data_IF_987357931925
#
_entry.id   IF_987357931925
#
_cell.length_a   1.000
_cell.length_b   1.000
_cell.length_c   1.000
_cell.angle_alpha   90.00
_cell.angle_beta   90.00
_cell.angle_gamma   90.00
#
_symmetry.space_group_name_H-M   'P 1'
#
loop_
_entity.id
_entity.type
_entity.pdbx_description
1 polymer ?
#
# COMPACT_ATOMS: atom_id res chain seq x y z
N UNK A 1 20.64 12.20 -7.57
CA UNK A 1 20.57 13.28 -6.30
C UNK A 1 20.62 15.20 -7.07
N UNK A 2 22.02 15.14 -7.61
CA UNK A 2 21.89 16.34 -8.37
C UNK A 2 20.58 16.88 -9.41
N UNK A 3 20.14 15.71 -10.19
CA UNK A 3 19.13 16.57 -10.83
C UNK A 3 17.97 16.80 -10.83
N UNK A 4 17.74 16.41 -9.46
CA UNK A 4 16.25 16.74 -8.68
C UNK A 4 16.46 18.43 -8.49
N UNK A 5 17.48 18.81 -7.76
CA UNK A 5 18.00 20.21 -7.25
C UNK A 5 17.73 21.04 -8.45
N UNK A 6 18.09 20.36 -9.35
CA UNK A 6 18.09 21.51 -10.64
C UNK A 6 16.32 22.23 -11.14
N UNK A 7 15.57 20.78 -11.16
CA UNK A 7 14.04 21.23 -11.37
C UNK A 7 13.53 21.92 -10.62
N UNK A 8 14.16 21.65 -9.03
CA UNK A 8 13.78 22.79 -8.04
C UNK A 8 14.31 24.41 -8.02
N UNK A 9 14.81 25.15 -9.26
CA UNK A 9 15.46 26.13 -9.00
C UNK A 9 14.81 26.63 -10.02
N UNK A 10 13.66 27.50 -8.83
CA UNK A 10 12.28 28.58 -9.64
C UNK A 10 11.15 28.87 -8.55
N UNK A 11 9.96 28.91 -8.97
CA UNK A 11 9.14 29.60 -7.95
C UNK A 11 8.41 28.36 -7.24
N UNK A 12 8.67 26.78 -7.71
CA UNK A 12 8.66 26.12 -6.66
C UNK A 12 9.67 25.62 -5.48
N UNK A 13 10.33 26.24 -5.52
CA UNK A 13 11.48 26.03 -4.46
C UNK A 13 11.12 26.97 -3.28
N UNK A 14 10.50 28.11 -3.74
CA UNK A 14 9.53 29.13 -2.81
C UNK A 14 8.20 28.38 -2.13
N UNK A 15 7.45 27.66 -2.62
CA UNK A 15 6.55 26.75 -2.42
C UNK A 15 6.70 25.66 -1.12
N UNK A 16 7.89 25.18 -1.41
CA UNK A 16 8.17 23.91 -0.66
C UNK A 16 8.47 24.67 1.05
N UNK A 17 9.20 26.04 0.82
CA UNK A 17 9.52 26.72 2.11
C UNK A 17 8.92 27.64 3.05
N UNK A 18 7.39 27.58 2.33
CA UNK A 18 5.99 28.29 2.83
C UNK A 18 5.38 27.22 3.63
N UNK A 19 5.50 25.72 3.17
CA UNK A 19 4.22 24.96 3.92
C UNK A 19 5.14 24.85 5.22
N UNK A 20 3.94 24.68 6.33
CA UNK A 20 4.43 24.33 7.49
C UNK A 20 4.98 23.06 7.62
N UNK A 21 5.75 22.07 7.63
CA UNK A 21 6.51 20.80 7.67
C UNK A 21 5.83 19.67 8.63
N UNK A 22 4.98 19.94 9.74
CA UNK A 22 4.04 19.22 10.57
C UNK A 22 2.48 19.05 9.59
N UNK A 23 2.23 20.27 9.59
CA UNK A 23 1.14 20.06 8.34
C UNK A 23 1.10 19.63 7.15
N UNK A 24 2.20 19.00 6.22
CA UNK A 24 2.68 18.39 5.11
C UNK A 24 2.82 17.19 5.28
N UNK A 25 2.93 16.74 6.45
CA UNK A 25 3.46 15.53 7.32
C UNK A 25 2.08 14.48 7.53
N UNK A 26 0.99 15.72 8.14
CA UNK A 26 0.15 15.34 7.89
C UNK A 26 -1.33 14.88 7.30
N UNK A 27 -0.65 15.63 5.92
CA UNK A 27 -1.64 15.24 4.80
C UNK A 27 -0.76 14.11 4.10
N UNK A 28 -0.06 13.52 3.78
CA UNK A 28 0.98 12.25 3.71
C UNK A 28 0.87 11.01 4.69
N UNK A 29 0.41 9.82 3.92
CA UNK A 29 0.57 8.41 4.94
C UNK A 29 1.47 7.61 4.05
N UNK A 30 2.38 6.81 4.83
CA UNK A 30 3.13 6.28 3.64
C UNK A 30 2.99 4.38 4.74
N UNK A 31 2.79 3.37 3.81
CA UNK A 31 2.57 2.20 4.11
C UNK A 31 4.01 1.44 3.53
N UNK A 32 4.63 0.73 4.66
CA UNK A 32 6.34 0.48 3.79
C UNK A 32 5.79 -0.88 3.83
N UNK A 33 6.82 -1.17 2.99
CA UNK A 33 7.37 -2.59 2.53
C UNK A 33 7.68 -3.36 3.95
N UNK A 34 8.60 -3.06 5.18
CA UNK A 34 8.70 -3.56 6.30
C UNK A 34 7.63 -3.50 7.22
N UNK A 35 6.51 -3.65 7.61
CA UNK A 35 5.60 -3.20 7.90
C UNK A 35 5.52 -3.75 9.68
N UNK A 36 6.02 -2.15 10.96
CA UNK A 36 5.62 -2.49 12.13
C UNK A 36 3.92 -2.59 13.09
N UNK A 37 4.05 -3.05 14.12
CA UNK A 37 3.00 -2.77 14.65
C UNK A 37 3.71 -2.96 16.13
N UNK A 38 3.02 -1.77 17.08
CA UNK A 38 3.06 -2.00 18.75
C UNK A 38 2.83 -3.06 19.56
N UNK A 39 3.13 -3.38 21.01
CA UNK A 39 2.38 -3.77 21.48
C UNK A 39 1.36 -2.91 21.93
N UNK A 40 0.27 -3.92 22.49
CA UNK A 40 -1.18 -3.46 22.46
C UNK A 40 -2.07 -3.78 22.06
N UNK A 41 -3.01 -3.54 21.95
CA UNK A 41 -4.65 -3.79 20.86
C UNK A 41 -4.59 -3.57 19.87
N UNK A 42 -5.31 -3.89 18.76
CA UNK A 42 -5.57 -3.56 17.35
C UNK A 42 -6.55 -2.13 17.64
N UNK A 43 -6.76 -1.97 17.92
CA UNK A 43 -7.61 -0.40 18.72
C UNK A 43 -5.97 0.56 18.81
N UNK A 44 -5.57 0.01 19.83
CA UNK A 44 -4.69 0.97 20.05
C UNK A 44 -3.36 1.54 18.92
N UNK A 45 -2.91 0.02 18.42
CA UNK A 45 -2.30 0.11 17.17
C UNK A 45 -3.23 1.05 15.84
N UNK A 46 -4.43 0.84 15.70
CA UNK A 46 -4.67 1.96 14.79
C UNK A 46 -4.84 3.26 15.19
N UNK A 47 -4.64 3.46 16.60
CA UNK A 47 -5.35 4.91 17.01
C UNK A 47 -4.19 5.58 16.84
N UNK A 48 -2.78 4.71 16.40
CA UNK A 48 -1.81 5.25 15.37
C UNK A 48 -1.64 6.39 14.85
N UNK A 49 -2.82 6.21 13.60
CA UNK A 49 -2.86 6.81 12.22
C UNK A 49 -3.98 8.09 12.75
N UNK A 50 -4.69 7.89 14.42
CA UNK A 50 -5.26 9.10 14.36
C UNK A 50 -5.90 9.04 16.05
N UNK A 51 -5.34 9.52 16.63
CA UNK A 51 -5.74 9.25 18.35
C UNK A 51 -6.73 9.73 18.70
N UNK A 52 -7.58 10.63 18.13
CA UNK A 52 -8.78 10.57 18.01
C UNK A 52 -10.13 9.75 17.66
N UNK A 53 -9.74 9.00 16.64
CA UNK A 53 -10.76 8.33 16.16
C UNK A 53 -11.03 7.46 17.26
N UNK A 54 -12.78 7.00 16.74
CA UNK A 54 -13.79 6.26 17.02
C UNK A 54 -13.43 5.00 16.78
N UNK A 55 -13.83 3.95 17.76
CA UNK A 55 -14.03 2.83 17.38
C UNK A 55 -14.72 2.19 16.18
N UNK A 56 -15.72 3.25 15.83
CA UNK A 56 -16.47 3.48 14.52
C UNK A 56 -15.46 3.38 13.41
N UNK A 57 -15.14 4.31 13.24
CA UNK A 57 -14.29 4.69 12.17
C UNK A 57 -12.70 3.77 11.98
N UNK A 58 -12.11 3.20 13.16
CA UNK A 58 -10.95 2.10 13.34
C UNK A 58 -11.78 0.84 12.56
N UNK A 59 -13.16 0.72 12.89
CA UNK A 59 -13.61 -0.39 12.09
C UNK A 59 -13.67 -0.26 10.77
N UNK A 60 -14.18 0.97 10.62
CA UNK A 60 -14.01 1.22 8.65
C UNK A 60 -13.15 1.29 8.08
N UNK A 61 -12.21 1.71 8.56
CA UNK A 61 -10.58 1.66 8.44
C UNK A 61 -10.42 0.27 8.20
N UNK A 62 -10.61 -0.47 8.56
CA UNK A 62 -10.07 -2.03 8.71
C UNK A 62 -11.25 -2.54 7.68
N UNK A 63 -12.63 -1.93 7.73
CA UNK A 63 -13.29 -3.09 6.76
C UNK A 63 -12.55 -2.38 5.31
N UNK A 64 -11.96 -1.56 5.45
CA UNK A 64 -11.37 -0.98 3.84
C UNK A 64 -9.96 -1.46 3.23
N UNK A 65 -9.41 -2.08 4.44
CA UNK A 65 -8.41 -3.02 4.32
C UNK A 65 -8.57 -4.04 4.59
N UNK A 66 -9.73 -4.72 4.15
CA UNK A 66 -10.26 -5.94 4.70
C UNK A 66 -9.50 -6.80 5.61
N UNK A 67 -9.14 -5.89 6.68
CA UNK A 67 -8.67 -6.56 8.01
C UNK A 67 -10.05 -7.16 9.14
N UNK A 68 -11.30 -6.68 8.88
CA UNK A 68 -12.71 -7.36 9.72
C UNK A 68 -12.15 -8.41 9.50
N UNK A 69 -12.10 -9.00 8.00
CA UNK A 69 -12.19 -10.35 8.05
C UNK A 69 -11.71 -11.61 8.80
N UNK A 70 -10.28 -11.07 9.39
CA UNK A 70 -9.47 -11.74 10.53
C UNK A 70 -9.66 -11.41 11.60
N UNK A 71 -9.65 -10.20 11.95
CA UNK A 71 -10.53 -9.57 12.88
C UNK A 71 -11.41 -10.49 13.65
N UNK A 72 -12.24 -10.40 13.23
CA UNK A 72 -13.66 -11.09 13.37
C UNK A 72 -13.20 -12.99 14.15
N UNK A 73 -12.63 -12.87 13.95
CA UNK A 73 -12.11 -14.56 14.16
C UNK A 73 -11.19 -14.90 15.53
N UNK A 74 -10.73 -13.17 16.01
CA UNK A 74 -10.19 -13.73 17.27
C UNK A 74 -11.01 -13.42 18.09
N UNK A 75 -11.11 -14.24 19.09
CA UNK A 75 -11.82 -13.93 20.67
C UNK A 75 -12.30 -12.90 20.90
N UNK A 76 -11.07 -12.05 20.81
CA UNK A 76 -11.27 -10.39 21.37
C UNK A 76 -11.59 -9.64 20.15
N UNK A 77 -11.65 -10.28 19.38
CA UNK A 77 -11.91 -9.13 18.21
C UNK A 77 -11.06 -8.18 18.14
N UNK A 78 -11.34 -7.01 18.34
CA UNK A 78 -10.55 -5.30 18.17
C UNK A 78 -10.07 -5.05 19.32
N UNK A 79 -10.25 -5.92 20.50
CA UNK A 79 -9.47 -5.75 21.52
C UNK A 79 -8.10 -6.83 21.68
N UNK A 80 -7.78 -7.66 20.56
CA UNK A 80 -6.62 -8.42 20.97
C UNK A 80 -5.27 -7.86 20.96
N UNK A 81 -4.74 -8.23 21.50
CA UNK A 81 -3.67 -7.90 22.37
C UNK A 81 -2.44 -8.58 20.83
N UNK A 82 -1.70 -7.59 20.61
CA UNK A 82 -0.46 -7.46 19.37
C UNK A 82 0.71 -7.33 20.16
N UNK A 83 1.18 -8.36 19.79
CA UNK A 83 2.81 -8.12 20.40
C UNK A 83 3.79 -7.39 19.79
N UNK A 84 5.04 -7.07 20.31
CA UNK A 84 6.09 -5.64 19.76
C UNK A 84 6.56 -6.52 18.99
N UNK A 85 6.31 -5.80 17.34
CA UNK A 85 6.63 -6.08 16.01
C UNK A 85 5.26 -6.83 15.15
N UNK A 86 4.54 -7.39 16.21
CA UNK A 86 3.30 -8.31 15.49
C UNK A 86 3.93 -9.65 15.01
N UNK A 87 4.32 -10.36 16.29
CA UNK A 87 4.72 -11.82 16.16
C UNK A 87 3.99 -12.70 16.04
N UNK A 88 2.61 -12.46 16.31
CA UNK A 88 1.48 -12.89 16.78
C UNK A 88 0.17 -12.74 15.54
N UNK A 89 1.15 -12.20 14.67
CA UNK A 89 -0.24 -12.08 13.61
C UNK A 89 1.01 -12.41 12.12
N UNK A 90 -0.18 -13.11 10.91
CA UNK A 90 0.58 -13.23 9.81
C UNK A 90 1.20 -11.64 8.90
N UNK A 91 2.24 -11.97 8.12
CA UNK A 91 2.46 -10.94 7.46
C UNK A 91 1.63 -9.70 6.66
N UNK A 92 0.53 -10.96 6.09
CA UNK A 92 -0.88 -10.20 5.23
C UNK A 92 -2.06 -9.32 6.30
N UNK A 93 -1.52 -10.53 7.63
CA UNK A 93 -2.65 -9.70 8.61
C UNK A 93 -2.02 -8.16 8.83
N UNK A 94 -0.33 -8.09 9.46
CA UNK A 94 0.20 -7.16 9.49
C UNK A 94 -0.01 -5.88 8.92
N UNK A 95 -0.12 -6.10 7.16
CA UNK A 95 -0.14 -5.34 6.21
C UNK A 95 -1.16 -4.47 6.19
N UNK A 96 -2.28 -5.14 6.57
CA UNK A 96 -4.02 -4.90 6.47
C UNK A 96 -3.97 -4.04 7.71
N UNK A 97 -3.78 -4.25 8.48
CA UNK A 97 -3.68 -3.35 9.56
C UNK A 97 -2.67 -1.79 9.75
N UNK A 98 -1.65 -2.04 8.95
CA UNK A 98 -0.90 -1.12 8.72
C UNK A 98 -1.28 0.35 7.54
N UNK A 99 -2.12 -0.73 6.74
CA UNK A 99 -3.44 -0.14 5.45
C UNK A 99 -4.39 0.73 6.28
N UNK A 100 -4.94 -0.27 7.13
CA UNK A 100 -6.08 0.44 8.19
C UNK A 100 -5.84 1.99 9.01
N UNK A 101 -4.70 1.56 9.69
CA UNK A 101 -3.52 3.08 10.47
C UNK A 101 -3.89 4.21 9.58
N UNK A 102 -3.22 3.87 8.00
CA UNK A 102 -2.81 5.16 7.51
C UNK A 102 -3.82 5.78 6.89
N UNK A 103 -5.23 4.84 6.59
CA UNK A 103 -6.60 5.71 6.33
C UNK A 103 -7.27 6.18 7.69
N UNK A 104 -6.89 5.69 8.44
CA UNK A 104 -7.17 6.80 9.99
C UNK A 104 -6.77 7.74 10.04
N UNK A 105 -5.84 8.15 9.34
CA UNK A 105 -5.62 10.05 8.78
C UNK A 105 -6.13 10.68 8.11
N UNK A 106 -6.73 10.21 6.97
CA UNK A 106 -7.16 10.42 6.42
C UNK A 106 -6.83 11.24 4.94
N UNK A 107 -5.83 10.84 4.57
CA UNK A 107 -4.46 11.51 3.94
C UNK A 107 -5.02 12.06 2.65
N UNK A 108 -3.95 13.32 2.16
CA UNK A 108 -4.33 14.13 0.97
C UNK A 108 -3.22 12.84 -0.36
N UNK A 109 -2.71 12.21 0.18
CA UNK A 109 -1.41 11.69 -0.39
C UNK A 109 -0.80 10.29 0.37
N UNK A 110 -1.34 9.03 -0.45
CA UNK A 110 -1.09 7.65 0.31
C UNK A 110 0.04 7.20 -0.78
N UNK A 111 0.64 6.54 0.41
CA UNK A 111 2.09 6.25 -0.47
C UNK A 111 2.36 4.38 0.00
N UNK A 112 2.02 3.63 -0.91
CA UNK A 112 1.92 1.99 -0.88
C UNK A 112 3.01 1.90 -1.02
N UNK A 113 3.85 1.33 -0.48
CA UNK A 113 5.48 1.08 -0.97
C UNK A 113 5.41 -0.39 -1.04
N UNK A 114 5.31 -1.36 -1.79
CA UNK A 114 5.25 -3.09 -1.85
C UNK A 114 4.40 -3.27 -0.78
N UNK A 115 3.05 -2.65 -0.26
CA UNK A 115 2.71 -2.72 0.94
C UNK A 115 1.80 -4.05 0.67
N UNK A 116 1.42 -4.70 -0.76
CA UNK A 116 0.30 -5.22 -0.71
C UNK A 116 1.06 -6.90 -1.21
N UNK A 117 2.54 -6.97 -1.36
CA UNK A 117 3.04 -8.28 -1.44
C UNK A 117 3.22 -9.43 -0.61
N UNK A 118 2.76 -9.15 0.48
CA UNK A 118 2.07 -10.30 1.45
C UNK A 118 0.50 -10.98 1.72
N UNK A 119 -0.14 -10.26 0.96
CA UNK A 119 -1.65 -9.98 0.26
C UNK A 119 -1.57 -10.74 -0.74
N UNK A 120 -2.46 -11.93 -1.08
CA UNK A 120 -2.96 -12.52 -1.77
C UNK A 120 -3.84 -11.92 -2.94
N UNK A 121 -3.84 -11.99 -4.23
CA UNK A 121 -4.30 -11.57 -5.41
C UNK A 121 -5.46 -10.80 -5.42
N UNK A 122 -6.34 -11.94 -4.87
CA UNK A 122 -7.53 -11.32 -4.39
C UNK A 122 -7.93 -10.23 -3.49
N UNK A 123 -7.83 -10.40 -2.23
CA UNK A 123 -7.56 -9.60 -1.54
C UNK A 123 -6.95 -8.30 -1.92
N UNK A 124 -5.91 -8.23 -2.42
CA UNK A 124 -5.21 -7.05 -2.69
C UNK A 124 -5.80 -6.49 -4.01
N UNK A 125 -6.76 -6.86 -4.82
CA UNK A 125 -7.86 -6.44 -5.62
C UNK A 125 -8.95 -5.84 -5.16
N UNK A 126 -9.42 -6.18 -3.99
CA UNK A 126 -10.44 -5.61 -2.92
C UNK A 126 -10.51 -4.43 -2.28
N UNK A 127 -9.07 -4.59 -1.45
CA UNK A 127 -8.32 -3.40 -0.87
C UNK A 127 -8.07 -1.90 -1.94
N UNK A 128 -7.92 -2.18 -3.27
CA UNK A 128 -7.88 -1.51 -4.28
C UNK A 128 -9.08 -0.78 -4.37
N UNK A 129 -10.59 -1.38 -4.59
CA UNK A 129 -11.26 -1.35 -4.99
C UNK A 129 -11.92 -0.60 -3.41
N UNK A 130 -11.85 -0.89 -2.57
CA UNK A 130 -12.08 -0.22 -1.31
C UNK A 130 -11.34 1.28 -1.50
N UNK A 131 -10.00 1.37 -1.18
CA UNK A 131 -9.93 2.65 -1.60
C UNK A 131 -10.61 3.96 -2.64
N UNK A 132 -11.15 2.91 -3.72
CA UNK A 132 -12.05 4.24 -5.07
C UNK A 132 -13.28 4.43 -4.12
N UNK A 133 -13.59 3.80 -2.93
CA UNK A 133 -14.40 4.48 -2.32
C UNK A 133 -14.84 4.89 -1.18
N UNK A 134 -13.60 4.33 -0.15
CA UNK A 134 -12.84 5.15 0.74
C UNK A 134 -12.45 6.64 0.78
N UNK A 135 -11.35 6.43 -0.12
CA UNK A 135 -10.60 8.08 -0.13
C UNK A 135 -10.68 8.40 -1.44
N UNK A 136 -11.92 9.19 -1.85
CA UNK A 136 -11.64 9.18 -3.04
C UNK A 136 -11.26 10.32 -3.48
N UNK A 137 -10.85 11.36 -2.73
CA UNK A 137 -10.11 12.44 -3.14
C UNK A 137 -8.44 12.18 -3.06
N UNK A 138 -7.88 11.30 -2.58
CA UNK A 138 -6.51 10.99 -2.19
C UNK A 138 -5.71 10.66 -3.01
N UNK A 139 -4.75 11.25 -3.42
CA UNK A 139 -3.56 10.97 -4.55
C UNK A 139 -2.94 9.78 -3.87
N UNK A 140 -2.80 8.53 -4.90
CA UNK A 140 -2.03 6.92 -4.37
C UNK A 140 -1.42 7.15 -5.17
N UNK A 141 -0.04 6.75 -4.20
CA UNK A 141 1.36 6.21 -4.86
C UNK A 141 1.36 4.81 -4.63
N UNK A 142 1.46 3.94 -6.03
CA UNK A 142 1.44 2.55 -5.63
C UNK A 142 2.75 1.98 -6.25
N UNK A 143 3.33 1.54 -5.05
CA UNK A 143 5.04 0.85 -5.80
C UNK A 143 5.03 -0.52 -5.33
N UNK A 144 4.64 -1.51 -6.95
CA UNK A 144 4.73 -2.85 -6.92
C UNK A 144 5.33 -3.32 -7.87
N UNK A 145 5.67 -4.98 -7.30
CA UNK A 145 6.38 -5.48 -8.09
C UNK A 145 5.22 -6.32 -9.07
N UNK A 146 4.15 -6.37 -8.80
CA UNK A 146 3.05 -6.76 -9.72
C UNK A 146 2.73 -6.01 -10.63
N UNK A 147 2.47 -6.35 -11.89
CA UNK A 147 1.83 -5.21 -12.50
C UNK A 147 0.43 -5.58 -12.41
N UNK A 148 -0.24 -6.03 -11.76
CA UNK A 148 -1.41 -6.92 -11.76
C UNK A 148 -2.48 -5.80 -10.42
N UNK A 149 -1.49 -5.45 -9.65
CA UNK A 149 -1.12 -4.59 -9.00
C UNK A 149 -1.63 -3.17 -8.99
N UNK A 150 -1.11 -2.70 -10.61
CA UNK A 150 -1.15 -1.46 -10.84
C UNK A 150 -1.73 -1.00 -12.13
N UNK A 151 -2.16 -2.34 -12.85
CA UNK A 151 -2.58 -2.03 -14.39
C UNK A 151 -3.70 -1.00 -14.32
N UNK A 152 -4.62 -0.75 -13.23
CA UNK A 152 -5.70 -0.29 -13.04
C UNK A 152 -5.66 1.09 -12.23
N UNK A 153 -4.09 1.63 -12.61
CA UNK A 153 -3.75 2.93 -11.97
C UNK A 153 -4.08 4.11 -13.46
N UNK A 154 -4.20 5.11 -13.37
CA UNK A 154 -4.78 5.92 -13.83
C UNK A 154 -3.55 6.88 -14.93
N UNK A 155 -2.03 6.12 -14.02
CA UNK A 155 -0.51 6.49 -14.94
C UNK A 155 -0.30 5.32 -14.06
N UNK A 156 0.97 4.86 -14.92
CA UNK A 156 2.48 4.37 -14.69
C UNK A 156 3.18 4.82 -14.55
N UNK A 157 4.71 5.01 -14.05
CA UNK A 157 5.77 5.25 -14.20
C UNK A 157 6.64 4.21 -14.17
N UNK A 158 7.04 4.02 -15.51
CA UNK A 158 8.27 2.73 -15.50
C UNK A 158 9.29 3.31 -15.13
N UNK A 159 10.46 2.43 -14.16
CA UNK A 159 11.36 3.23 -13.93
C UNK A 159 12.76 2.12 -14.29
N UNK A 160 13.90 2.70 -15.32
CA UNK A 160 14.87 2.02 -15.47
C UNK A 160 15.97 2.56 -15.69
N UNK A 161 17.47 2.08 -14.54
CA UNK A 161 17.95 2.65 -14.58
C UNK A 161 18.53 4.32 -13.46
N UNK A 162 17.19 4.12 -13.13
CA UNK A 162 16.77 5.68 -12.31
C UNK A 162 16.54 6.96 -12.75
N UNK A 163 16.11 6.28 -14.03
CA UNK A 163 15.41 7.05 -15.36
C UNK A 163 13.87 6.82 -15.64
N UNK A 164 12.94 7.52 -15.60
CA UNK A 164 11.78 7.77 -16.08
C UNK A 164 11.83 6.77 -17.74
N UNK A 165 11.32 5.65 -17.83
CA UNK A 165 11.71 4.80 -19.18
C UNK A 165 10.23 5.38 -19.70
N UNK A 166 9.07 5.37 -19.16
CA UNK A 166 7.69 5.41 -19.44
C UNK A 166 6.89 5.83 -18.56
N UNK A 167 6.10 6.60 -18.66
CA UNK A 167 4.58 7.50 -18.47
C UNK A 167 3.90 7.20 -19.06
N UNK A 168 2.37 6.46 -19.03
CA UNK A 168 1.42 5.98 -19.68
C UNK A 168 0.25 5.18 -18.92
N UNK A 169 -1.26 4.87 -19.44
CA UNK A 169 -1.77 4.02 -18.95
C UNK A 169 -1.32 2.38 -19.63
N UNK A 170 -1.68 0.98 -18.75
CA UNK A 170 -1.12 0.24 -18.97
C UNK A 170 -0.92 -0.21 -20.13
N UNK A 171 -2.43 -0.10 -20.89
CA UNK A 171 -2.38 -0.10 -22.47
C UNK A 171 -1.57 0.20 -23.48
N UNK A 172 -1.10 1.47 -23.10
CA UNK A 172 -0.20 2.29 -24.17
C UNK A 172 1.55 2.12 -23.75
N UNK A 173 1.19 1.52 -22.79
CA UNK A 173 2.56 0.65 -21.94
C UNK A 173 3.37 -0.14 -22.36
N UNK A 174 2.14 -1.23 -23.03
CA UNK A 174 2.04 -2.79 -23.77
C UNK A 174 2.30 -2.78 -25.08
N UNK A 175 1.65 -1.55 -25.54
CA UNK A 175 2.17 -1.20 -26.71
C UNK A 175 3.22 -0.51 -27.23
N UNK A 176 3.65 0.34 -26.67
CA UNK A 176 4.90 1.14 -26.98
C UNK A 176 6.46 1.41 -26.03
N UNK A 177 6.31 0.41 -24.90
CA UNK A 177 7.10 0.44 -23.60
C UNK A 177 8.02 -1.28 -23.47
N UNK A 178 8.74 -1.28 -24.44
CA UNK A 178 9.58 -2.87 -24.60
C UNK A 178 9.53 -3.23 -23.22
N UNK A 179 10.36 -2.80 -21.90
CA UNK A 179 10.32 -2.96 -20.61
C UNK A 179 9.36 -3.31 -20.03
N UNK A 180 8.66 -2.69 -20.18
CA UNK A 180 7.09 -3.24 -18.88
C UNK A 180 6.44 -4.19 -19.72
N UNK A 181 6.40 -4.07 -20.87
CA UNK A 181 5.65 -5.17 -22.32
C UNK A 181 6.02 -6.66 -21.58
N UNK A 182 8.22 -6.82 -21.72
CA UNK A 182 8.37 -7.97 -21.39
C UNK A 182 7.67 -8.35 -19.80
N UNK A 183 8.04 -7.50 -18.70
CA UNK A 183 7.55 -7.79 -17.57
C UNK A 183 6.04 -8.38 -17.48
N UNK A 184 5.33 -7.65 -18.05
CA UNK A 184 4.13 -7.95 -18.39
C UNK A 184 3.72 -9.34 -18.93
N UNK A 185 4.60 -9.98 -19.91
CA UNK A 185 4.06 -11.18 -20.64
C UNK A 185 4.50 -12.07 -19.74
N UNK A 186 5.95 -11.95 -19.16
CA UNK A 186 6.73 -12.70 -18.10
C UNK A 186 5.89 -13.17 -16.83
N UNK A 187 5.02 -12.16 -16.09
CA UNK A 187 4.25 -12.10 -15.93
C UNK A 187 2.69 -13.16 -15.71
N UNK A 188 2.30 -12.58 -16.96
CA UNK A 188 1.38 -13.71 -18.02
C UNK A 188 1.61 -14.82 -17.75
N UNK A 189 2.54 -15.32 -18.33
CA UNK A 189 3.40 -16.41 -18.65
C UNK A 189 3.49 -17.40 -17.28
N UNK A 190 3.93 -16.51 -16.46
CA UNK A 190 4.51 -17.06 -15.06
C UNK A 190 3.58 -17.24 -14.47
N UNK A 191 2.43 -16.74 -14.01
CA UNK A 191 1.08 -17.20 -13.34
C UNK A 191 0.54 -18.30 -13.63
N UNK A 192 0.66 -19.17 -14.40
CA UNK A 192 0.30 -20.44 -14.80
C UNK A 192 1.08 -21.72 -13.73
N UNK A 193 2.06 -21.50 -13.24
CA UNK A 193 3.17 -22.16 -12.57
C UNK A 193 3.30 -22.17 -11.18
N UNK A 194 2.83 -20.89 -10.56
CA UNK A 194 3.45 -20.61 -8.95
C UNK A 194 2.40 -21.22 -8.01
N UNK A 195 1.35 -21.10 -8.53
CA UNK A 195 0.52 -21.90 -7.62
C UNK A 195 0.51 -23.31 -7.34
N UNK A 196 1.17 -24.04 -7.93
CA UNK A 196 0.99 -25.40 -7.67
C UNK A 196 2.57 -25.79 -6.77
N UNK A 197 3.59 -24.85 -6.70
CA UNK A 197 4.64 -25.54 -6.03
C UNK A 197 4.87 -24.75 -4.04
N UNK A 198 3.17 -24.54 -3.53
CA UNK A 198 3.51 -24.48 -2.26
C UNK A 198 2.70 -25.76 -1.62
N UNK A 199 1.84 -26.39 -2.23
CA UNK A 199 1.02 -27.15 -1.77
C UNK A 199 1.70 -28.55 -1.60
N UNK A 200 2.96 -28.77 -2.01
CA UNK A 200 3.88 -30.03 -2.01
C UNK A 200 4.77 -30.06 -0.62
N UNK A 201 5.26 -29.45 -0.11
CA UNK A 201 5.88 -29.95 1.11
C UNK A 201 5.53 -29.66 2.21
N UNK A 202 4.71 -30.34 2.91
CA UNK A 202 4.62 -31.23 4.13
C UNK A 202 4.07 -32.35 4.25
N UNK A 203 4.93 -33.36 4.00
CA UNK A 203 5.07 -34.61 4.28
C UNK A 203 6.40 -35.37 3.97
N UNK A 204 7.30 -35.35 4.89
CA UNK A 204 7.97 -36.69 5.00
C UNK A 204 9.02 -36.44 6.44
#
# INVERSE_FOLDING_TARGET
>A
AYEISECLVGSEMCIRDNYDMEYLRDQVSVVLQKNVLFSGTILDNLRWGNENATDAECIEACEAACADEFIERFPEKYETYIEQGGTNVSGGQKQRLCIARALLKKPKVLILDDSTSAVDTATDAKIRAAFAKSIPGTTKFIIAQRISSVQDADRIIVLDGGRVNGFDTHEKLVETNEIYREIYESQVKGGGDFDVQSAGKEEA
#
